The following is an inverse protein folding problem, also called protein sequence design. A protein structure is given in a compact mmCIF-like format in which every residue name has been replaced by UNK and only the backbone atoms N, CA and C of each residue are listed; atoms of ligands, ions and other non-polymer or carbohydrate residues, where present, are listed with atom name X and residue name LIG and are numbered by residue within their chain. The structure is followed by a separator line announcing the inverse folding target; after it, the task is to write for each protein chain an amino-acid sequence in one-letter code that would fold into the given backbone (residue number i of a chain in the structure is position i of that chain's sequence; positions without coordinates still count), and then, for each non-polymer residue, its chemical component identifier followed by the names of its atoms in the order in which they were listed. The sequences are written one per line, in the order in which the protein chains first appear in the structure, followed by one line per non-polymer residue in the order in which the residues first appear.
data_IF_892339812208
#
_entry.id   IF_892339812208
#
_cell.length_a   1.000
_cell.length_b   1.000
_cell.length_c   1.000
_cell.angle_alpha   90.00
_cell.angle_beta   90.00
_cell.angle_gamma   90.00
#
_symmetry.space_group_name_H-M   'P 1'
#
loop_
_entity.id
_entity.type
_entity.pdbx_description
1 polymer ?
#
# COMPACT_ATOMS: atom_id res chain seq x y z
N UNK A 1 -0.52 -44.50 27.13
CA UNK A 1 0.21 -43.19 27.34
C UNK A 1 0.18 -42.59 26.62
N UNK A 2 0.86 -43.00 24.88
CA UNK A 2 1.08 -42.67 23.71
C UNK A 2 0.46 -42.34 22.72
N UNK A 3 -0.35 -43.49 22.61
CA UNK A 3 -1.68 -43.27 22.02
C UNK A 3 -2.66 -42.31 22.49
N UNK A 4 -2.58 -41.58 23.80
CA UNK A 4 -3.47 -40.95 23.92
C UNK A 4 -2.53 -39.35 23.14
N UNK A 5 -1.22 -39.15 23.40
CA UNK A 5 -1.10 -38.08 22.97
C UNK A 5 -0.86 -37.49 21.77
N UNK A 6 -0.91 -38.93 21.06
CA UNK A 6 -0.88 -38.54 19.43
C UNK A 6 -2.18 -38.07 19.13
N UNK A 7 -3.42 -39.06 19.51
CA UNK A 7 -4.80 -38.70 19.33
C UNK A 7 -5.15 -37.07 19.90
N UNK A 8 -4.59 -36.46 21.01
CA UNK A 8 -4.69 -35.20 21.68
C UNK A 8 -3.98 -34.17 19.85
N UNK A 9 -2.70 -34.57 19.61
CA UNK A 9 -1.97 -33.80 18.86
C UNK A 9 -3.29 -33.68 17.61
N UNK A 10 -3.38 -35.01 16.77
CA UNK A 10 -3.99 -34.52 15.33
C UNK A 10 -5.18 -33.84 15.75
N UNK A 11 -6.60 -34.26 16.76
CA UNK A 11 -6.90 -33.13 17.16
C UNK A 11 -6.67 -32.13 17.26
N UNK A 12 -5.65 -30.94 17.55
CA UNK A 12 -5.30 -29.93 17.90
C UNK A 12 -5.23 -29.34 16.30
N UNK A 13 -4.48 -30.64 15.77
CA UNK A 13 -4.16 -30.02 14.18
C UNK A 13 -5.30 -29.86 13.40
N UNK A 14 -6.30 -30.75 13.65
CA UNK A 14 -7.61 -30.64 13.13
C UNK A 14 -8.73 -28.87 13.44
N UNK A 15 -8.67 -28.64 14.45
CA UNK A 15 -9.24 -27.77 15.29
C UNK A 15 -8.17 -26.57 15.05
N UNK A 16 -6.57 -26.45 15.02
CA UNK A 16 -5.91 -25.63 14.44
C UNK A 16 -6.72 -24.85 12.66
N UNK A 17 -6.60 -26.29 12.18
CA UNK A 17 -6.71 -25.92 10.80
C UNK A 17 -8.26 -25.66 10.22
N UNK A 18 -9.11 -26.27 11.06
CA UNK A 18 -10.92 -25.46 11.33
C UNK A 18 -10.19 -23.57 11.18
N UNK A 19 -9.97 -23.13 12.44
CA UNK A 19 -10.13 -22.32 12.85
C UNK A 19 -9.04 -21.26 12.02
N UNK A 20 -7.84 -21.47 10.99
CA UNK A 20 -7.01 -20.66 10.26
C UNK A 20 -8.11 -20.92 8.96
N UNK A 21 -9.68 -22.15 8.54
CA UNK A 21 -10.52 -22.39 7.41
C UNK A 21 -11.17 -20.88 7.82
N UNK A 22 -11.09 -20.66 8.49
CA UNK A 22 -12.51 -19.36 9.01
C UNK A 22 -12.09 -17.84 8.29
N UNK A 23 -12.97 -17.69 7.56
CA UNK A 23 -12.78 -16.35 6.54
C UNK A 23 -12.72 -15.00 7.94
N UNK A 24 -13.14 -15.16 9.09
CA UNK A 24 -13.52 -14.15 9.80
C UNK A 24 -11.90 -14.29 10.70
N UNK A 25 -11.46 -15.16 10.60
CA UNK A 25 -10.19 -15.49 11.43
C UNK A 25 -8.98 -14.86 10.31
N UNK A 26 -9.54 -15.51 8.75
CA UNK A 26 -8.29 -14.56 7.99
C UNK A 26 -8.31 -13.52 7.86
N UNK A 27 -9.11 -12.73 7.90
CA UNK A 27 -9.69 -11.61 7.68
C UNK A 27 -8.32 -10.44 8.53
N UNK A 28 -9.24 -11.30 10.35
CA UNK A 28 -8.43 -10.58 10.94
C UNK A 28 -6.85 -10.84 11.13
N UNK A 29 -6.23 -11.90 10.41
CA UNK A 29 -4.50 -12.19 10.45
C UNK A 29 -3.96 -10.92 9.33
N UNK A 30 -4.83 -10.90 8.24
CA UNK A 30 -4.74 -10.04 7.01
C UNK A 30 -4.41 -8.27 7.69
N UNK A 31 -5.55 -8.23 8.44
CA UNK A 31 -5.46 -6.91 9.01
C UNK A 31 -4.43 -6.39 10.10
N UNK A 32 -4.24 -7.83 10.92
CA UNK A 32 -2.90 -7.80 11.81
C UNK A 32 -1.47 -7.79 10.91
N UNK A 33 -1.32 -8.11 9.89
CA UNK A 33 0.23 -8.38 9.09
C UNK A 33 0.09 -6.78 8.61
N UNK A 34 -1.39 -6.45 8.58
CA UNK A 34 -1.04 -4.85 7.65
C UNK A 34 -0.30 -3.98 8.54
N UNK A 35 -0.83 -3.80 9.76
CA UNK A 35 -0.62 -3.16 11.00
C UNK A 35 0.72 -3.24 11.23
N UNK A 36 1.00 -4.65 11.17
CA UNK A 36 2.36 -5.27 11.49
C UNK A 36 3.49 -4.09 10.69
N UNK A 37 2.97 -4.14 9.24
CA UNK A 37 3.63 -3.34 8.17
C UNK A 37 3.85 -2.39 8.12
N UNK A 38 2.84 -1.50 8.11
CA UNK A 38 2.64 -0.22 8.73
C UNK A 38 3.92 0.35 10.07
N UNK A 39 3.43 -0.31 11.08
CA UNK A 39 4.17 -0.44 12.52
C UNK A 39 6.13 -0.15 11.97
N UNK A 40 6.37 -1.36 11.21
CA UNK A 40 7.88 -1.61 10.48
C UNK A 40 8.26 -0.70 9.67
N UNK A 41 7.47 -0.74 8.98
CA UNK A 41 7.72 0.97 7.85
C UNK A 41 8.27 2.20 9.06
N UNK A 42 6.95 2.73 9.65
CA UNK A 42 7.38 3.31 10.22
C UNK A 42 8.80 3.33 10.89
N UNK A 43 9.29 2.53 11.86
CA UNK A 43 10.60 2.05 12.68
C UNK A 43 11.92 1.71 11.54
N UNK A 44 11.56 2.05 10.52
CA UNK A 44 12.25 1.81 9.27
C UNK A 44 12.66 2.87 7.99
N UNK A 45 11.70 3.69 8.30
CA UNK A 45 11.71 4.90 7.02
C UNK A 45 12.81 5.39 7.11
N UNK A 46 13.29 6.17 8.32
CA UNK A 46 14.35 7.29 8.33
C UNK A 46 15.61 6.21 8.32
N UNK A 47 15.77 5.20 8.66
CA UNK A 47 17.11 3.81 8.38
C UNK A 47 17.28 3.91 6.92
N UNK A 48 16.05 3.22 6.39
CA UNK A 48 16.25 3.53 4.97
C UNK A 48 16.38 4.65 3.98
N UNK A 49 16.10 5.94 4.38
CA UNK A 49 16.10 7.00 3.63
C UNK A 49 17.52 7.35 3.92
N UNK A 50 18.05 7.28 5.41
CA UNK A 50 19.56 7.42 5.24
C UNK A 50 20.75 6.77 4.23
N UNK A 51 19.84 5.28 4.61
CA UNK A 51 20.77 4.43 3.72
C UNK A 51 20.71 4.52 2.08
N UNK A 52 19.36 4.99 1.63
CA UNK A 52 19.26 5.30 0.28
C UNK A 52 20.25 6.76 0.14
N UNK A 53 19.95 7.63 0.47
CA UNK A 53 21.16 8.86 0.41
C UNK A 53 22.66 8.68 0.53
N UNK A 54 22.69 7.34 1.41
CA UNK A 54 24.72 7.33 1.33
C UNK A 54 24.73 6.27 0.33
N UNK A 55 24.11 6.02 -0.91
CA UNK A 55 24.06 5.36 -2.11
C UNK A 55 23.63 5.30 -3.12
N UNK A 56 22.95 7.19 -3.17
CA UNK A 56 22.46 7.59 -4.29
C UNK A 56 23.57 9.32 -3.97
N UNK A 57 23.91 10.04 -4.82
CA UNK A 57 24.63 11.56 -4.93
C UNK A 57 23.30 12.34 -5.13
N UNK A 58 22.30 11.91 -5.71
CA UNK A 58 20.69 12.74 -5.81
C UNK A 58 19.32 11.84 -5.87
N UNK A 59 18.76 12.95 -5.19
CA UNK A 59 17.55 11.92 -4.39
C UNK A 59 16.67 12.38 -6.10
N UNK A 60 15.86 11.19 -6.65
CA UNK A 60 15.07 11.47 -8.09
C UNK A 60 14.27 12.52 -7.43
N UNK A 61 13.86 13.23 -8.58
CA UNK A 61 13.46 14.69 -8.76
C UNK A 61 11.84 14.07 -8.95
N UNK A 62 11.43 12.62 -8.92
CA UNK A 62 10.23 12.35 -9.38
C UNK A 62 9.89 11.41 -8.40
N UNK A 63 8.60 11.25 -7.45
CA UNK A 63 8.31 10.45 -6.31
C UNK A 63 7.22 9.78 -6.78
N UNK A 64 6.82 7.87 -6.74
CA UNK A 64 6.05 7.27 -6.93
C UNK A 64 5.32 6.91 -5.76
N UNK A 65 4.36 7.09 -5.00
CA UNK A 65 3.49 6.65 -3.41
C UNK A 65 2.73 5.26 -3.93
N UNK A 66 2.47 4.37 -3.21
CA UNK A 66 1.72 3.36 -3.08
C UNK A 66 2.23 2.47 -4.87
N UNK A 67 3.44 2.45 -4.51
CA UNK A 67 3.96 1.81 -5.82
C UNK A 67 3.21 -0.05 -6.11
N UNK A 68 3.43 -0.53 -4.97
CA UNK A 68 3.14 -2.05 -5.13
C UNK A 68 4.08 -2.46 -5.89
N UNK A 69 4.16 -3.15 -6.62
CA UNK A 69 4.75 -4.17 -7.83
C UNK A 69 5.58 -3.22 -8.89
N UNK A 70 4.61 -2.37 -9.29
CA UNK A 70 4.79 -1.25 -10.34
C UNK A 70 5.55 -0.17 -10.04
N UNK A 71 6.89 -0.67 -10.30
CA UNK A 71 8.37 0.16 -9.63
C UNK A 71 8.53 0.92 -11.34
N UNK A 72 8.36 2.30 -10.73
CA UNK A 72 8.94 3.30 -12.46
C UNK A 72 10.79 3.71 -12.17
N UNK A 73 11.14 2.76 -13.71
CA UNK A 73 12.88 3.10 -13.52
C UNK A 73 12.87 4.67 -13.32
N UNK A 74 14.50 5.30 -12.42
CA UNK A 74 14.82 6.72 -12.04
C UNK A 74 13.15 7.30 -11.51
N UNK A 75 12.45 6.70 -10.91
CA UNK A 75 11.78 7.31 -9.59
C UNK A 75 11.99 7.11 -8.53
N UNK A 76 11.68 7.87 -7.22
CA UNK A 76 11.85 7.03 -6.30
C UNK A 76 10.72 6.57 -5.42
N UNK A 77 10.42 4.82 -5.17
CA UNK A 77 9.22 4.23 -5.68
C UNK A 77 9.00 3.63 -4.12
N UNK A 78 7.98 4.51 -3.30
CA UNK A 78 7.50 4.24 -1.80
C UNK A 78 6.21 3.48 -1.94
N UNK A 79 6.07 2.71 -0.79
CA UNK A 79 5.38 2.03 -0.32
C UNK A 79 5.12 1.46 1.23
N UNK A 80 4.30 0.46 1.69
CA UNK A 80 4.65 0.32 3.07
C UNK A 80 5.43 -0.95 3.17
N UNK A 81 5.81 -1.81 1.90
CA UNK A 81 6.64 -2.75 1.68
C UNK A 81 7.36 -2.87 0.70
N UNK A 82 8.51 -3.84 0.65
CA UNK A 82 9.14 -4.24 -1.00
C UNK A 82 9.52 -3.03 -2.03
N UNK A 83 9.68 -1.56 -1.57
CA UNK A 83 10.00 -0.19 -2.50
C UNK A 83 11.32 0.15 -1.86
N UNK A 84 11.41 1.12 -3.05
CA UNK A 84 12.93 1.81 -2.62
C UNK A 84 13.02 2.28 -1.56
N UNK A 85 12.11 3.02 -1.01
CA UNK A 85 11.45 3.57 0.37
C UNK A 85 10.44 3.14 1.27
N UNK A 86 10.65 1.69 2.47
CA UNK A 86 9.53 1.41 3.25
C UNK A 86 8.54 3.08 3.60
N UNK A 87 7.60 3.40 3.49
CA UNK A 87 7.16 4.34 4.22
C UNK A 87 5.78 3.92 4.74
N UNK A 88 5.06 4.11 5.81
CA UNK A 88 3.89 4.40 6.12
C UNK A 88 2.62 5.23 5.62
N UNK A 89 2.54 5.59 4.16
CA UNK A 89 1.75 6.60 3.99
C UNK A 89 0.56 7.36 4.98
N UNK A 90 0.11 6.59 5.20
CA UNK A 90 -1.76 6.36 6.72
C UNK A 90 -0.98 7.40 7.59
N UNK A 91 0.71 7.23 8.20
CA UNK A 91 1.08 8.08 9.25
C UNK A 91 0.87 9.79 8.75
N UNK A 92 1.09 10.12 7.63
CA UNK A 92 1.17 11.18 7.24
C UNK A 92 2.29 11.75 6.92
N UNK A 93 3.49 10.78 8.07
CA UNK A 93 4.75 11.66 7.73
C UNK A 93 5.95 11.12 6.99
N UNK A 94 6.21 12.04 6.22
CA UNK A 94 7.23 11.58 4.82
C UNK A 94 8.93 12.44 5.49
N UNK A 95 9.51 11.77 4.95
CA UNK A 95 10.96 12.01 5.82
C UNK A 95 11.88 13.20 4.70
N UNK A 96 10.74 13.56 3.68
CA UNK A 96 11.65 14.51 3.14
C UNK A 96 11.71 16.03 2.84
N UNK A 97 12.78 16.66 2.57
CA UNK A 97 12.91 17.79 2.79
C UNK A 97 11.99 19.02 2.26
N UNK A 98 11.35 20.01 2.18
CA UNK A 98 10.62 20.60 1.54
C UNK A 98 11.30 20.86 0.09
N UNK A 99 10.18 21.13 -0.73
CA UNK A 99 10.60 21.27 -2.38
C UNK A 99 11.80 20.25 -2.74
N UNK A 100 11.65 19.10 -2.41
CA UNK A 100 12.27 18.03 -2.73
C UNK A 100 12.07 17.67 -4.48
N UNK A 101 10.74 17.39 -4.99
CA UNK A 101 10.06 17.20 -5.84
C UNK A 101 9.70 17.61 -6.86
N UNK A 102 9.61 17.22 -8.24
CA UNK A 102 9.18 18.44 -9.49
C UNK A 102 7.86 17.51 -9.73
N UNK A 103 7.77 16.04 -9.52
CA UNK A 103 6.43 15.50 -9.96
C UNK A 103 6.37 14.11 -9.07
N UNK A 104 5.18 14.28 -7.95
CA UNK A 104 4.31 12.98 -7.05
C UNK A 104 3.13 12.60 -7.93
N UNK A 105 3.24 10.81 -8.36
CA UNK A 105 2.44 10.33 -8.71
C UNK A 105 1.64 9.38 -7.25
N UNK A 106 0.26 8.79 -7.44
CA UNK A 106 -0.02 7.69 -6.40
C UNK A 106 -1.08 7.53 -7.49
N UNK A 107 -1.17 6.13 -7.52
CA UNK A 107 -2.41 5.66 -8.30
C UNK A 107 -3.39 4.46 -7.35
N UNK A 108 -4.35 4.25 -6.77
CA UNK A 108 -5.26 3.32 -6.62
C UNK A 108 -4.45 3.33 -5.31
N UNK A 109 -4.46 4.50 -4.35
CA UNK A 109 -3.63 4.06 -2.85
C UNK A 109 -4.52 5.21 -2.32
N UNK A 110 -5.22 6.32 -2.59
CA UNK A 110 -5.71 7.29 -1.44
C UNK A 110 -7.12 7.03 -0.98
N UNK A 111 -7.69 5.77 -1.65
CA UNK A 111 -9.05 5.49 -1.69
C UNK A 111 -9.05 4.89 -0.19
N UNK A 112 -8.10 4.01 0.35
CA UNK A 112 -7.39 3.10 1.24
C UNK A 112 -7.56 3.89 2.34
N UNK A 113 -7.17 5.45 2.28
CA UNK A 113 -6.78 5.89 3.51
C UNK A 113 -8.11 6.83 4.23
N UNK A 114 -8.09 6.96 5.22
CA UNK A 114 -9.22 8.18 5.95
C UNK A 114 -8.71 9.71 5.54
N UNK A 115 -10.05 9.52 5.85
CA UNK A 115 -10.17 11.35 4.51
C UNK A 115 -8.99 12.47 5.57
N UNK A 116 -9.75 12.46 7.22
CA UNK A 116 -9.01 13.26 8.38
C UNK A 116 -7.54 13.16 8.48
N UNK A 117 -7.73 11.34 9.24
CA UNK A 117 -6.73 11.32 9.88
C UNK A 117 -5.23 11.00 9.38
N UNK A 118 -5.77 10.91 7.74
CA UNK A 118 -4.50 10.17 7.30
C UNK A 118 -4.31 10.61 5.71
N UNK A 119 -5.63 10.88 4.70
CA UNK A 119 -5.30 11.67 3.48
C UNK A 119 -4.76 13.24 3.93
N UNK A 120 -5.65 13.68 4.32
CA UNK A 120 -5.13 15.44 4.61
C UNK A 120 -4.05 15.74 5.03
N UNK A 121 -3.19 14.88 6.14
CA UNK A 121 -1.93 15.21 6.49
C UNK A 121 -0.69 14.93 5.52
N UNK A 122 -1.57 13.60 4.78
CA UNK A 122 -0.40 13.33 3.44
C UNK A 122 -0.08 13.97 2.83
N UNK A 123 -1.49 14.90 2.48
CA UNK A 123 -1.41 15.65 1.14
C UNK A 123 -0.72 16.82 1.82
N UNK A 124 -0.77 17.47 2.91
CA UNK A 124 -0.22 18.75 2.85
C UNK A 124 1.31 18.59 3.16
N UNK A 125 1.72 16.79 3.74
CA UNK A 125 3.51 16.78 3.44
C UNK A 125 3.44 16.26 2.06
N UNK A 126 2.92 16.29 1.39
CA UNK A 126 3.27 15.89 -0.39
C UNK A 126 3.34 17.10 -0.99
N UNK A 127 2.38 18.06 -0.61
CA UNK A 127 2.42 19.49 -1.16
C UNK A 127 3.89 20.47 -0.75
N UNK A 128 4.21 20.05 0.89
CA UNK A 128 5.58 20.71 1.45
C UNK A 128 6.63 20.00 0.49
N UNK A 129 6.78 18.69 0.26
CA UNK A 129 8.11 18.24 -0.56
C UNK A 129 8.02 18.65 -2.11
N UNK A 130 6.76 19.17 -2.79
CA UNK A 130 6.88 19.77 -4.11
C UNK A 130 7.52 20.65 -4.39
N UNK A 131 8.62 21.12 -5.38
CA UNK A 131 9.20 22.33 -5.59
C UNK A 131 7.96 23.37 -6.36
N UNK A 132 8.11 25.06 -6.43
CA UNK A 132 7.45 25.57 -7.05
C UNK A 132 7.26 24.83 -8.33
N UNK A 133 6.03 25.11 -8.80
CA UNK A 133 5.77 24.77 -9.85
C UNK A 133 5.35 23.00 -10.53
N UNK A 134 5.75 22.46 -9.24
CA UNK A 134 5.72 20.64 -9.38
C UNK A 134 4.44 20.10 -9.04
N UNK A 135 4.18 19.23 -9.88
CA UNK A 135 2.43 18.78 -10.10
C UNK A 135 2.86 16.86 -9.27
N UNK A 136 1.07 16.92 -8.99
CA UNK A 136 0.83 15.98 -8.31
C UNK A 136 -0.47 15.20 -9.19
N UNK A 137 -0.12 13.76 -9.53
CA UNK A 137 -1.39 13.42 -9.85
C UNK A 137 -1.66 11.85 -9.19
N UNK A 138 -2.70 11.96 -9.26
CA UNK A 138 -3.37 11.24 -7.83
C UNK A 138 -4.59 10.34 -9.49
N UNK A 139 -4.73 9.01 -8.73
CA UNK A 139 -6.07 8.34 -9.30
C UNK A 139 -6.27 7.47 -8.34
N UNK A 140 -7.45 7.71 -8.38
CA UNK A 140 -8.78 6.47 -7.62
C UNK A 140 -9.70 5.69 -8.39
N UNK A 141 -10.60 5.12 -8.30
CA UNK A 141 -11.47 4.01 -8.56
C UNK A 141 -12.92 5.67 -8.69
N UNK A 142 -13.26 5.26 -10.13
CA UNK A 142 -14.85 6.55 -10.61
C UNK A 142 -15.55 5.98 -10.18
N UNK A 143 -16.36 5.93 -9.12
CA UNK A 143 -17.35 5.61 -8.58
C UNK A 143 -18.53 5.53 -9.21
N UNK A 144 -18.53 7.00 -9.95
CA UNK A 144 -19.72 7.22 -11.06
C UNK A 144 -19.98 6.21 -12.20
N UNK A 145 -18.66 5.69 -12.34
CA UNK A 145 -18.46 4.75 -13.78
C UNK A 145 -18.99 3.54 -13.50
N UNK A 146 -18.52 3.11 -11.95
CA UNK A 146 -18.54 1.54 -11.43
C UNK A 146 -20.06 1.53 -11.05
N UNK A 147 -20.48 2.94 -10.62
CA UNK A 147 -22.30 3.11 -10.68
C UNK A 147 -23.26 2.36 -12.05
N UNK A 148 -22.74 3.15 -13.03
CA UNK A 148 -23.61 3.09 -14.35
C UNK A 148 -23.27 1.57 -14.88
N UNK A 149 -21.89 1.35 -14.73
CA UNK A 149 -21.96 -0.02 -15.34
C UNK A 149 -22.85 -1.57 -14.81
N UNK A 150 -22.50 -1.41 -13.44
CA UNK A 150 -23.35 -1.94 -12.65
C UNK A 150 -25.16 -2.12 -12.87
N UNK A 151 -25.08 -0.68 -13.19
CA UNK A 151 -27.34 -0.76 -13.34
C UNK A 151 -27.17 -1.18 -14.30
N UNK A 152 -26.11 -0.82 -16.04
CA UNK A 152 -26.32 -1.23 -17.19
C UNK A 152 -26.24 -2.83 -17.74
N UNK A 153 -24.95 -3.11 -17.02
CA UNK A 153 -24.44 -4.86 -17.43
C UNK A 153 -24.26 -5.27 -15.87
N UNK A 154 -24.73 -5.15 -14.87
CA UNK A 154 -24.52 -5.80 -14.03
C UNK A 154 -23.07 -6.06 -13.68
N UNK A 155 -21.99 -4.64 -14.02
CA UNK A 155 -20.75 -4.87 -13.57
C UNK A 155 -19.80 -5.65 -14.40
N UNK A 156 -20.73 -6.35 -15.38
CA UNK A 156 -19.78 -7.44 -16.53
C UNK A 156 -19.30 -6.15 -17.60
N UNK A 157 -19.23 -5.18 -17.80
CA UNK A 157 -18.21 -4.57 -18.08
C UNK A 157 -16.59 -4.08 -17.62
N UNK A 158 -17.11 -3.65 -16.68
CA UNK A 158 -15.95 -3.32 -15.51
C UNK A 158 -15.09 -4.93 -15.74
N UNK A 159 -16.05 -5.71 -15.43
CA UNK A 159 -14.73 -6.88 -15.55
C UNK A 159 -14.30 -7.22 -16.65
N UNK A 160 -14.77 -7.14 -17.90
CA UNK A 160 -14.07 -7.36 -19.12
C UNK A 160 -13.17 -6.35 -19.44
N UNK A 161 -13.12 -5.09 -19.36
CA UNK A 161 -12.31 -3.83 -19.19
C UNK A 161 -10.70 -4.65 -18.60
N UNK A 162 -10.95 -4.79 -16.92
CA UNK A 162 -10.19 -5.43 -16.60
C UNK A 162 -9.33 -6.84 -16.91
N UNK A 163 -10.35 -7.82 -17.47
CA UNK A 163 -9.73 -8.87 -18.15
C UNK A 163 -8.74 -8.39 -19.39
N UNK A 164 -9.12 -7.14 -20.14
CA UNK A 164 -8.59 -7.05 -21.36
C UNK A 164 -7.23 -6.33 -20.84
N UNK A 165 -6.89 -5.32 -20.28
CA UNK A 165 -5.98 -4.73 -19.76
C UNK A 165 -4.78 -5.90 -18.45
N UNK A 166 -5.26 -6.65 -18.03
CA UNK A 166 -4.64 -7.39 -16.95
C UNK A 166 -5.16 -8.76 -17.70
N UNK A 167 -4.75 -9.83 -18.57
CA UNK A 167 -4.61 -11.45 -18.59
C UNK A 167 -4.21 -12.04 -18.28
N UNK A 168 -5.20 -12.86 -17.60
CA UNK A 168 -4.45 -14.05 -16.66
C UNK A 168 -3.09 -14.71 -17.21
#
# INVERSE_FOLDING_TARGET
KFVKVCNRYENLKKYIKKIISNSNFKRSLLVLRWDLLRFLARRRTSKMYRKYLSKHDVLPSKLHFGCGDRKIHGWLNCDVQNSDLDIDLASGNLPFKQDSFNFIVSQHCIEHLWLIEELQPLMNNMFKCLKPGGEIWLSCPDIHKICIDYLETNGEGLVNDRKSRFPE
#
